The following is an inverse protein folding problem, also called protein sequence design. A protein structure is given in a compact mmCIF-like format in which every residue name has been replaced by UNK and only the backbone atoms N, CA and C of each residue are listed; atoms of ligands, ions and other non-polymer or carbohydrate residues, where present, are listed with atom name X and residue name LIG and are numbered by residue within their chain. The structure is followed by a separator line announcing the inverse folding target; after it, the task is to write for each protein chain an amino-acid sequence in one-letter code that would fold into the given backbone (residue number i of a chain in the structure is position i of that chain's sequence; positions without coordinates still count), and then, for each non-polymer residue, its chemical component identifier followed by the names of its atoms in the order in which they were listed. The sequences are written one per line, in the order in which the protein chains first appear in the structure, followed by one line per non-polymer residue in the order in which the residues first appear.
data_IF_795079926005
#
_entry.id   IF_795079926005
#
_cell.length_a   1.000
_cell.length_b   1.000
_cell.length_c   1.000
_cell.angle_alpha   90.00
_cell.angle_beta   90.00
_cell.angle_gamma   90.00
#
_symmetry.space_group_name_H-M   'P 1'
#
loop_
_entity.id
_entity.type
_entity.pdbx_description
1 polymer ?
#
# COMPACT_ATOMS: atom_id res chain seq x y z
N UNK A 1 17.16 -59.54 15.83
CA UNK A 1 17.07 -59.25 17.31
C UNK A 1 17.17 -58.05 17.33
N UNK A 2 17.25 -56.70 16.57
CA UNK A 2 17.41 -55.80 17.25
C UNK A 2 15.72 -55.07 16.90
N UNK A 3 14.54 -55.65 16.53
CA UNK A 3 13.43 -54.97 16.26
C UNK A 3 13.00 -53.69 17.28
N UNK A 4 13.48 -53.44 18.01
CA UNK A 4 13.07 -52.51 19.17
C UNK A 4 13.90 -51.04 19.04
N UNK A 5 14.64 -50.94 18.17
CA UNK A 5 15.75 -50.48 18.09
C UNK A 5 14.46 -49.34 16.67
N UNK A 6 14.37 -50.23 16.19
CA UNK A 6 13.49 -49.54 14.89
C UNK A 6 12.18 -49.03 15.19
N UNK A 7 11.73 -49.33 15.92
CA UNK A 7 10.22 -48.91 16.67
C UNK A 7 11.14 -47.45 17.24
N UNK A 8 11.84 -46.98 18.00
CA UNK A 8 12.06 -46.26 18.42
C UNK A 8 12.31 -44.88 17.22
N UNK A 9 13.04 -45.62 16.46
CA UNK A 9 13.17 -44.68 15.40
C UNK A 9 12.17 -44.06 14.48
N UNK A 10 11.35 -44.63 14.05
CA UNK A 10 10.25 -44.41 13.93
C UNK A 10 9.20 -43.27 14.41
N UNK A 11 9.38 -43.39 15.44
CA UNK A 11 8.74 -42.40 16.49
C UNK A 11 9.45 -40.61 16.81
N UNK A 12 10.26 -40.69 16.73
CA UNK A 12 10.97 -39.22 16.69
C UNK A 12 10.84 -38.87 14.84
N UNK A 13 10.48 -39.38 13.80
CA UNK A 13 10.07 -38.79 12.72
C UNK A 13 8.37 -38.24 12.62
N UNK A 14 7.68 -38.78 13.94
CA UNK A 14 6.41 -37.92 13.52
C UNK A 14 6.08 -36.74 14.29
N UNK A 15 6.64 -36.29 15.23
CA UNK A 15 6.75 -35.13 16.55
C UNK A 15 7.48 -33.98 15.34
N UNK A 16 8.42 -34.13 14.84
CA UNK A 16 9.11 -33.11 13.99
C UNK A 16 8.43 -32.03 12.87
N UNK A 17 8.28 -32.98 11.88
CA UNK A 17 7.88 -32.33 10.59
C UNK A 17 6.58 -31.54 11.23
N UNK A 18 5.67 -31.60 11.93
CA UNK A 18 4.39 -31.12 12.03
C UNK A 18 4.49 -29.20 12.28
N UNK A 19 5.33 -29.43 13.20
CA UNK A 19 5.66 -28.23 13.70
C UNK A 19 6.44 -27.10 12.84
N UNK A 20 7.04 -27.83 12.06
CA UNK A 20 7.95 -26.68 10.98
C UNK A 20 7.21 -25.97 10.05
N UNK A 21 6.58 -27.46 9.40
CA UNK A 21 5.40 -26.51 8.19
C UNK A 21 4.03 -25.67 9.04
N UNK A 22 3.97 -25.93 9.57
CA UNK A 22 2.96 -24.75 10.26
C UNK A 22 3.64 -23.08 10.34
N UNK A 23 4.64 -23.28 10.36
CA UNK A 23 5.51 -21.80 10.64
C UNK A 23 5.86 -21.26 9.40
N UNK A 24 5.99 -22.60 7.90
CA UNK A 24 6.25 -21.79 6.43
C UNK A 24 4.94 -21.45 6.09
N UNK A 25 3.35 -22.03 6.40
CA UNK A 25 2.22 -21.39 6.03
C UNK A 25 2.30 -19.87 6.01
N UNK A 26 2.25 -19.34 6.98
CA UNK A 26 2.60 -17.70 7.78
C UNK A 26 2.96 -17.14 6.96
N UNK A 27 4.33 -17.64 6.35
CA UNK A 27 4.77 -16.48 5.21
C UNK A 27 4.40 -16.32 4.13
N UNK A 28 3.10 -17.37 3.88
CA UNK A 28 3.20 -17.51 2.14
C UNK A 28 1.79 -16.70 2.22
N UNK A 29 1.05 -15.65 2.88
CA UNK A 29 0.14 -15.00 2.97
C UNK A 29 0.08 -13.53 3.03
N UNK A 30 1.54 -12.57 2.55
CA UNK A 30 1.74 -11.62 1.93
C UNK A 30 1.03 -11.24 0.62
N UNK A 31 -0.03 -11.20 0.74
CA UNK A 31 -0.64 -10.55 -0.66
C UNK A 31 -0.54 -9.01 -0.53
N UNK A 32 -0.91 -8.27 -1.61
CA UNK A 32 -0.60 -7.06 -1.70
C UNK A 32 -2.44 -6.34 -0.72
N UNK A 33 -1.83 -5.88 0.26
CA UNK A 33 -2.20 -4.78 0.81
C UNK A 33 -2.90 -4.12 0.58
N UNK A 34 -5.04 -3.77 0.69
CA UNK A 34 -6.21 -3.36 0.26
C UNK A 34 -6.40 -1.99 1.40
N UNK A 35 -6.30 -0.75 0.74
CA UNK A 35 -6.56 0.75 2.09
C UNK A 35 -7.35 0.93 1.15
N UNK A 36 -8.42 1.67 1.86
CA UNK A 36 -9.63 2.18 1.26
C UNK A 36 -10.17 1.81 -0.32
N UNK A 37 -9.97 0.74 -0.82
CA UNK A 37 -10.04 0.43 -1.83
C UNK A 37 -9.13 0.29 -2.84
N UNK A 38 -7.91 0.89 -2.56
CA UNK A 38 -6.76 1.01 -3.29
C UNK A 38 -5.61 -0.02 -2.80
N UNK A 39 -5.13 -0.64 -4.07
CA UNK A 39 -4.21 -1.54 -3.62
C UNK A 39 -2.84 -1.04 -3.48
N UNK A 40 -1.68 -1.78 -2.34
CA UNK A 40 -0.69 -1.02 -2.23
C UNK A 40 0.16 -1.85 -2.14
N UNK A 41 1.52 -1.66 -3.02
CA UNK A 41 2.55 -2.83 -3.26
C UNK A 41 2.86 -3.44 -1.76
N UNK A 42 2.63 -4.93 -2.25
CA UNK A 42 3.23 -5.90 -0.88
C UNK A 42 5.03 -5.25 -0.63
N UNK A 43 4.49 -5.02 1.06
CA UNK A 43 5.89 -4.54 1.61
C UNK A 43 5.72 -3.11 1.87
N UNK A 44 4.55 -2.50 1.51
CA UNK A 44 4.58 -0.97 1.89
C UNK A 44 3.89 -0.68 3.05
N UNK A 45 4.77 0.44 4.26
CA UNK A 45 4.40 0.90 5.40
C UNK A 45 3.87 2.46 5.78
N UNK A 46 2.77 1.69 6.70
CA UNK A 46 1.87 3.01 6.66
C UNK A 46 2.95 4.09 7.65
N UNK A 47 3.08 5.13 7.02
CA UNK A 47 3.55 6.08 7.57
C UNK A 47 2.93 7.71 7.85
N UNK A 48 1.59 7.82 7.95
CA UNK A 48 0.90 8.33 8.47
C UNK A 48 -0.89 8.19 7.91
N UNK A 49 -1.91 8.93 8.02
CA UNK A 49 -3.00 8.79 7.41
C UNK A 49 -2.88 9.14 6.42
N UNK A 50 -3.30 7.63 5.09
CA UNK A 50 -3.34 7.84 3.78
C UNK A 50 -1.93 7.84 3.17
N UNK A 51 -0.63 7.66 3.62
CA UNK A 51 0.27 7.67 3.19
C UNK A 51 1.23 6.53 3.60
N UNK A 52 1.62 6.14 2.81
CA UNK A 52 2.48 4.82 2.57
C UNK A 52 4.23 4.87 2.02
N UNK A 53 5.12 4.39 2.52
CA UNK A 53 6.10 4.43 2.19
C UNK A 53 6.10 2.79 1.45
N UNK A 54 6.57 2.96 -0.17
CA UNK A 54 6.83 2.10 -1.33
C UNK A 54 7.93 1.24 -0.66
N UNK A 55 7.96 0.01 -1.08
CA UNK A 55 8.92 -0.71 -0.80
C UNK A 55 10.39 -0.50 -1.99
N UNK A 56 9.84 -0.44 -2.73
CA UNK A 56 10.67 -0.16 -4.24
C UNK A 56 10.84 1.64 -4.53
N UNK A 57 11.85 1.84 -5.53
CA UNK A 57 11.64 2.95 -5.87
C UNK A 57 11.03 3.29 -6.27
N UNK A 58 11.03 5.09 -7.38
CA UNK A 58 10.30 5.07 -7.70
C UNK A 58 9.36 4.58 -9.22
N UNK A 59 10.44 4.24 -9.80
CA UNK A 59 10.38 3.32 -11.35
C UNK A 59 9.41 1.87 -11.00
N UNK A 60 10.42 1.37 -10.15
CA UNK A 60 9.44 -0.12 -9.80
C UNK A 60 7.91 0.19 -9.22
N UNK A 61 7.65 1.13 -8.70
CA UNK A 61 6.61 1.40 -8.14
C UNK A 61 4.94 2.05 -8.97
N UNK A 62 5.86 2.41 -10.08
CA UNK A 62 5.15 3.06 -11.43
C UNK A 62 4.39 2.05 -11.65
N UNK A 63 5.57 1.13 -12.25
CA UNK A 63 5.49 -0.43 -13.05
C UNK A 63 4.29 -0.72 -12.34
N UNK A 64 4.38 -1.73 -11.16
CA UNK A 64 3.41 -2.05 -10.10
C UNK A 64 2.34 -1.60 -10.54
N UNK A 65 1.82 -0.33 -10.57
CA UNK A 65 0.55 1.12 -10.57
C UNK A 65 0.13 -0.07 -12.21
N UNK A 66 1.24 0.31 -13.24
CA UNK A 66 0.82 -0.07 -14.55
C UNK A 66 0.03 -1.22 -14.54
N UNK A 67 0.66 -2.10 -14.02
CA UNK A 67 -0.02 -3.37 -13.45
C UNK A 67 -1.30 -3.70 -13.57
N UNK A 68 -1.88 -3.21 -12.18
CA UNK A 68 -3.10 -2.80 -11.34
C UNK A 68 -3.79 -1.93 -12.06
N UNK A 69 -3.45 -0.52 -12.21
CA UNK A 69 -4.60 -0.02 -13.00
C UNK A 69 -3.87 0.56 -14.13
N UNK A 70 -4.39 0.37 -14.61
CA UNK A 70 -4.18 0.46 -16.25
C UNK A 70 -4.27 1.83 -16.80
N UNK A 71 -3.36 2.01 -17.74
CA UNK A 71 -3.17 3.58 -18.20
C UNK A 71 -4.60 4.16 -18.86
N UNK A 72 -5.20 2.94 -19.67
CA UNK A 72 -6.54 3.64 -20.30
C UNK A 72 -7.60 3.65 -19.30
N UNK A 73 -7.56 3.33 -18.24
CA UNK A 73 -8.67 3.24 -17.06
C UNK A 73 -8.37 4.50 -15.99
N UNK A 74 -7.31 4.81 -15.83
CA UNK A 74 -7.00 5.04 -14.78
C UNK A 74 -5.76 6.22 -15.65
N UNK A 75 -5.89 7.61 -15.60
CA UNK A 75 -5.09 8.15 -16.81
C UNK A 75 -3.93 8.91 -15.56
N UNK A 76 -2.76 9.40 -15.96
CA UNK A 76 -1.67 9.39 -14.86
C UNK A 76 -1.62 11.40 -15.60
N UNK A 77 -0.87 11.65 -14.50
CA UNK A 77 -0.45 13.24 -14.69
C UNK A 77 0.71 13.51 -14.11
N UNK A 78 1.68 13.88 -14.78
CA UNK A 78 2.91 14.02 -13.96
C UNK A 78 2.73 15.46 -13.77
N UNK A 79 2.99 15.35 -12.32
CA UNK A 79 2.87 16.86 -11.40
C UNK A 79 4.11 17.26 -11.46
N UNK A 80 5.48 16.73 -10.66
CA UNK A 80 6.85 17.22 -10.92
C UNK A 80 7.81 16.05 -11.51
N UNK A 81 8.68 16.40 -12.33
CA UNK A 81 9.92 15.62 -12.85
C UNK A 81 10.92 16.45 -12.52
N UNK A 82 11.66 16.78 -11.38
CA UNK A 82 12.90 16.99 -11.45
C UNK A 82 14.42 16.35 -10.88
N UNK A 83 15.45 16.50 -10.79
CA UNK A 83 16.54 15.61 -10.12
C UNK A 83 16.13 15.46 -8.68
N UNK A 84 16.18 14.04 -8.30
CA UNK A 84 15.56 13.93 -7.13
C UNK A 84 14.14 14.45 -6.39
N UNK A 85 13.04 14.43 -7.12
CA UNK A 85 11.58 15.07 -6.68
C UNK A 85 10.97 14.76 -8.07
N UNK A 86 9.98 13.51 -8.00
CA UNK A 86 9.40 13.14 -9.05
C UNK A 86 7.93 12.90 -8.23
N UNK A 87 6.61 13.30 -9.12
CA UNK A 87 5.44 13.34 -8.35
C UNK A 87 4.68 12.94 -9.57
N UNK A 88 3.86 11.73 -9.13
CA UNK A 88 2.57 11.11 -10.72
C UNK A 88 1.29 10.68 -9.85
N UNK A 89 0.71 11.53 -10.46
CA UNK A 89 -1.05 11.64 -9.69
C UNK A 89 -1.39 10.53 -10.32
N UNK A 90 -2.32 9.14 -9.93
CA UNK A 90 -3.23 8.79 -10.87
C UNK A 90 -4.36 8.39 -10.38
N UNK A 91 -5.39 8.92 -11.28
CA UNK A 91 -6.69 8.80 -11.36
C UNK A 91 -7.41 8.11 -11.36
N UNK A 92 -8.52 7.93 -10.14
CA UNK A 92 -9.70 6.75 -10.38
C UNK A 92 -10.83 7.93 -10.62
N UNK A 93 -11.09 7.66 -12.58
CA UNK A 93 -12.36 8.25 -12.55
C UNK A 93 -13.63 7.63 -12.00
N UNK A 94 -13.68 6.71 -11.16
CA UNK A 94 -14.52 6.46 -10.64
C UNK A 94 -15.44 7.31 -9.41
N UNK A 95 -13.84 7.69 -8.54
CA UNK A 95 -14.24 7.92 -7.56
C UNK A 95 -14.57 7.46 -6.56
N UNK A 96 -14.81 6.11 -6.65
CA UNK A 96 -15.51 5.06 -5.52
C UNK A 96 -13.87 4.18 -5.05
N UNK A 97 -14.27 4.59 -3.54
CA UNK A 97 -13.33 4.56 -2.47
C UNK A 97 -12.14 5.27 -2.43
N UNK A 98 -11.75 5.68 -3.50
CA UNK A 98 -10.56 6.64 -3.92
C UNK A 98 -10.80 7.58 -4.67
N UNK A 99 -10.31 8.74 -4.61
CA UNK A 99 -10.29 9.58 -5.93
C UNK A 99 -8.77 9.12 -6.75
N UNK A 100 -8.16 9.40 -5.90
CA UNK A 100 -6.63 8.64 -7.19
C UNK A 100 -5.23 8.44 -6.15
N UNK A 101 -4.39 8.25 -6.57
CA UNK A 101 -3.33 7.80 -5.27
C UNK A 101 -2.21 8.99 -6.13
N UNK A 102 -1.21 9.52 -5.29
CA UNK A 102 -0.09 10.07 -5.82
C UNK A 102 0.77 9.79 -5.14
N UNK A 103 1.83 9.40 -6.24
CA UNK A 103 3.14 8.55 -5.83
C UNK A 103 3.85 9.46 -6.02
N UNK A 104 5.18 10.00 -5.16
CA UNK A 104 6.13 10.77 -5.02
C UNK A 104 7.50 10.63 -4.59
N UNK A 105 8.46 10.80 -5.05
CA UNK A 105 9.86 10.15 -4.40
C UNK A 105 10.43 12.39 -4.14
N UNK A 106 11.40 11.99 -2.85
CA UNK A 106 11.88 13.14 -2.32
C UNK A 106 12.96 12.50 -1.38
N UNK A 107 13.92 12.90 -1.41
CA UNK A 107 14.82 12.58 -0.03
C UNK A 107 15.50 11.09 -0.34
N UNK A 108 15.60 10.50 -1.66
CA UNK A 108 15.48 8.93 -1.53
C UNK A 108 14.35 7.88 -1.03
N UNK A 109 13.45 8.93 -0.63
CA UNK A 109 11.98 7.95 -0.01
C UNK A 109 10.88 7.98 -1.24
N UNK A 110 10.57 7.06 -1.34
CA UNK A 110 8.88 7.04 -2.39
C UNK A 110 7.84 6.53 -2.30
N UNK A 111 7.10 7.55 -1.79
CA UNK A 111 5.69 7.48 -0.95
C UNK A 111 4.25 7.72 -1.76
N UNK A 112 3.59 6.75 -1.28
CA UNK A 112 2.40 6.61 -2.03
C UNK A 112 1.39 7.17 -1.14
N UNK A 113 0.75 8.28 -1.47
CA UNK A 113 -0.84 9.02 -0.76
C UNK A 113 -2.04 8.35 -1.48
N UNK A 114 -2.63 7.86 -0.51
CA UNK A 114 -4.27 7.77 -1.08
C UNK A 114 -5.49 8.71 -1.25
N UNK A 115 -5.45 9.46 -2.16
CA UNK A 115 -6.30 10.77 -2.21
C UNK A 115 -7.86 10.28 -1.95
N UNK A 116 -8.23 10.66 -0.92
CA UNK A 116 -9.68 10.08 -0.47
C UNK A 116 -11.03 10.81 -1.29
N UNK A 117 -12.31 10.43 -1.90
CA UNK A 117 -13.01 10.59 -1.78
C UNK A 117 -13.81 11.79 -1.16
N UNK A 118 -14.30 13.17 -1.99
CA UNK A 118 -14.70 13.89 -1.08
C UNK A 118 -15.89 13.37 -0.33
N UNK A 119 -16.50 12.42 -0.33
CA UNK A 119 -17.34 12.23 0.20
C UNK A 119 -17.15 11.18 1.71
N UNK A 120 -15.46 10.86 1.49
CA UNK A 120 -14.78 10.36 3.14
C UNK A 120 -14.40 11.04 3.22
N UNK A 121 -13.58 12.50 2.74
CA UNK A 121 -13.55 13.64 3.50
C UNK A 121 -14.32 14.44 3.69
N UNK A 122 -14.83 14.41 4.93
CA UNK A 122 -15.49 15.38 5.58
C UNK A 122 -14.37 16.58 5.44
N UNK A 123 -14.77 18.00 4.83
CA UNK A 123 -14.42 18.86 4.73
C UNK A 123 -14.04 19.31 5.89
N UNK A 124 -13.07 19.42 6.58
CA UNK A 124 -12.98 20.67 7.90
C UNK A 124 -13.80 21.76 7.93
N UNK A 125 -14.75 21.89 8.25
CA UNK A 125 -15.29 23.60 8.09
C UNK A 125 -14.52 24.30 8.15
N UNK A 126 -14.81 25.03 6.55
CA UNK A 126 -14.05 25.86 6.21
C UNK A 126 -14.00 27.18 7.61
N UNK A 127 -13.11 27.56 8.33
CA UNK A 127 -13.33 28.61 8.84
C UNK A 127 -14.01 29.55 8.14
N UNK A 128 -15.32 29.82 8.74
CA UNK A 128 -16.18 31.66 8.87
C UNK A 128 -15.09 32.12 8.61
N UNK A 129 -14.63 32.86 7.99
CA UNK A 129 -14.38 34.25 7.66
C UNK A 129 -15.83 35.05 7.82
N UNK A 130 -15.86 35.13 9.43
CA UNK A 130 -17.16 36.21 9.91
C UNK A 130 -16.03 37.75 9.20
N UNK A 131 -17.09 38.21 7.91
CA UNK A 131 -17.34 39.09 7.43
C UNK A 131 -17.18 40.62 8.68
N UNK A 132 -16.25 41.10 8.90
CA UNK A 132 -16.49 42.11 10.32
C UNK A 132 -16.99 42.88 9.50
N UNK A 133 -18.60 42.70 10.13
CA UNK A 133 -19.62 43.65 9.77
C UNK A 133 -19.42 45.08 9.34
N UNK A 134 -19.18 45.59 8.13
CA UNK A 134 -18.84 47.10 8.09
C UNK A 134 -19.86 47.97 9.10
N UNK A 135 -19.66 48.25 10.07
CA UNK A 135 -20.16 49.33 10.51
C UNK A 135 -20.10 50.95 10.17
N UNK A 136 -21.10 51.28 9.30
CA UNK A 136 -21.04 52.75 9.46
C UNK A 136 -21.04 53.32 10.47
#
# INVERSE_FOLDING_TARGET
MMPALDTLKAHFYKARPLGAVLVALWVSVAGAEVVSGAQLPDGSQKVGENRYRAPRDFEATLEYYRAVYSTSNFPRRQIVNQPGVKAVHIVNPSGKNFAGLNIYEANDEVRIYIVPTQQAAKPAKKPETTKPGRKK
#
